data_IF_446250791796
#
_entry.id   IF_446250791796
#
_cell.length_a   1.000
_cell.length_b   1.000
_cell.length_c   1.000
_cell.angle_alpha   90.00
_cell.angle_beta   90.00
_cell.angle_gamma   90.00
#
_symmetry.space_group_name_H-M   'P 1'
#
loop_
_entity.id
_entity.type
_entity.pdbx_description
1 polymer ?
#
# COMPACT_ATOMS: atom_id res chain seq x y z
N UNK A 1 -35.03 7.09 -24.57
CA UNK A 1 -35.89 7.30 -23.37
C UNK A 1 -35.40 7.30 -21.89
N UNK A 2 -34.64 6.56 -21.74
CA UNK A 2 -34.26 6.34 -20.34
C UNK A 2 -33.46 7.97 -19.50
N UNK A 3 -32.62 9.07 -20.75
CA UNK A 3 -31.86 9.71 -20.36
C UNK A 3 -33.20 11.38 -20.69
N UNK A 4 -34.15 10.91 -20.69
CA UNK A 4 -35.38 11.87 -20.91
C UNK A 4 -36.31 11.67 -19.15
N UNK A 5 -35.90 10.77 -18.67
CA UNK A 5 -36.44 10.08 -17.09
C UNK A 5 -35.28 10.58 -16.62
N UNK A 6 -34.10 9.91 -16.72
CA UNK A 6 -32.90 10.32 -15.78
C UNK A 6 -32.87 12.36 -15.33
N UNK A 7 -32.88 12.87 -16.22
CA UNK A 7 -33.12 14.88 -16.42
C UNK A 7 -34.29 14.68 -15.52
N UNK A 8 -35.24 14.40 -15.44
CA UNK A 8 -36.71 14.72 -15.09
C UNK A 8 -36.40 14.20 -13.50
N UNK A 9 -35.66 13.18 -12.97
CA UNK A 9 -35.68 12.96 -11.91
C UNK A 9 -34.30 13.79 -10.70
N UNK A 10 -33.15 14.32 -12.15
CA UNK A 10 -32.56 14.81 -11.45
C UNK A 10 -33.49 16.37 -11.46
N UNK A 11 -33.82 16.83 -12.17
CA UNK A 11 -34.49 17.78 -11.99
C UNK A 11 -35.79 18.09 -10.08
N UNK A 12 -36.32 17.18 -10.38
CA UNK A 12 -36.97 16.97 -9.35
C UNK A 12 -35.96 16.65 -7.69
N UNK A 13 -35.28 15.91 -7.88
CA UNK A 13 -33.88 16.14 -7.11
C UNK A 13 -33.51 17.36 -6.32
N UNK A 14 -33.44 18.29 -7.51
CA UNK A 14 -32.58 19.16 -7.58
C UNK A 14 -33.66 20.64 -6.70
N UNK A 15 -34.82 20.38 -6.95
CA UNK A 15 -36.01 21.22 -6.56
C UNK A 15 -35.87 21.09 -4.32
N UNK A 16 -35.55 19.65 -3.83
CA UNK A 16 -35.32 19.53 -2.70
C UNK A 16 -34.02 19.51 -2.23
N UNK A 17 -33.90 20.65 -1.60
CA UNK A 17 -32.05 20.56 -1.19
C UNK A 17 -31.83 19.29 -0.14
N UNK A 18 -32.76 18.69 0.57
CA UNK A 18 -32.85 17.82 1.65
C UNK A 18 -32.65 16.61 0.95
N UNK A 19 -33.43 15.86 0.14
CA UNK A 19 -32.95 14.86 -1.07
C UNK A 19 -31.67 15.14 -1.28
N UNK A 20 -31.32 16.47 -2.36
CA UNK A 20 -30.02 16.68 -2.74
C UNK A 20 -28.51 16.02 -1.32
N UNK A 21 -28.75 16.57 -0.46
CA UNK A 21 -28.06 16.32 0.56
C UNK A 21 -27.94 15.20 0.94
N UNK A 22 -28.85 14.14 1.28
CA UNK A 22 -29.02 12.91 1.52
C UNK A 22 -27.99 11.93 0.57
N UNK A 23 -28.47 12.67 -1.37
CA UNK A 23 -27.92 11.57 -2.21
C UNK A 23 -26.55 11.94 -2.10
N UNK A 24 -25.97 13.33 -2.01
CA UNK A 24 -24.82 13.32 -2.31
C UNK A 24 -24.12 12.98 -0.98
N UNK A 25 -24.77 13.04 0.19
CA UNK A 25 -23.90 12.23 1.08
C UNK A 25 -23.94 11.00 0.98
N UNK A 26 -24.80 10.39 0.01
CA UNK A 26 -24.79 9.18 -0.13
C UNK A 26 -23.83 8.24 -0.90
N UNK A 27 -23.07 9.31 -1.73
CA UNK A 27 -22.16 9.42 -3.06
C UNK A 27 -20.85 9.62 -2.33
N UNK A 28 -20.72 10.83 -1.52
CA UNK A 28 -19.43 10.93 -1.20
C UNK A 28 -18.82 9.86 0.04
N UNK A 29 -19.74 9.29 1.00
CA UNK A 29 -19.19 8.86 1.90
C UNK A 29 -18.29 7.29 1.54
N UNK A 30 -18.95 6.69 0.14
CA UNK A 30 -17.79 5.34 -0.12
C UNK A 30 -17.35 6.35 -0.86
N UNK A 31 -16.72 7.21 -2.09
CA UNK A 31 -15.89 7.70 -2.42
C UNK A 31 -14.54 8.19 -1.24
N UNK A 32 -15.18 8.88 -0.43
CA UNK A 32 -13.86 9.45 0.17
C UNK A 32 -13.67 8.34 1.31
N UNK A 33 -14.43 7.32 1.34
CA UNK A 33 -13.73 6.22 2.25
C UNK A 33 -12.61 5.40 1.42
N UNK A 34 -13.14 5.36 -0.10
CA UNK A 34 -11.78 4.48 -1.19
C UNK A 34 -11.04 5.53 -1.18
N UNK A 35 -11.10 6.67 -0.97
CA UNK A 35 -9.98 7.78 -1.74
C UNK A 35 -9.05 8.03 -0.33
N UNK A 36 -9.11 7.87 0.70
CA UNK A 36 -8.59 7.63 1.72
C UNK A 36 -7.70 6.41 1.96
N UNK A 37 -8.69 5.23 1.57
CA UNK A 37 -8.20 4.24 2.28
C UNK A 37 -6.95 3.45 1.25
N UNK A 38 -7.30 4.31 -0.15
CA UNK A 38 -6.25 3.79 -1.60
C UNK A 38 -4.69 5.01 -1.51
N UNK A 39 -5.40 6.00 -1.23
CA UNK A 39 -4.31 7.27 -0.41
C UNK A 39 -3.49 6.81 0.30
N UNK A 40 -4.28 5.82 1.60
CA UNK A 40 -2.86 5.76 2.74
C UNK A 40 -2.60 4.24 2.30
N UNK A 41 -3.12 3.62 0.95
CA UNK A 41 -2.11 2.10 1.24
C UNK A 41 -1.56 2.70 -0.40
N UNK A 42 -1.60 3.43 -0.84
CA UNK A 42 -0.72 3.64 -1.80
C UNK A 42 0.82 3.91 -1.65
N UNK A 43 1.16 4.19 -1.07
CA UNK A 43 2.87 4.40 -0.25
C UNK A 43 2.71 4.02 1.30
N UNK A 44 2.23 2.45 1.71
CA UNK A 44 2.93 1.84 3.05
C UNK A 44 4.52 1.91 3.39
N UNK A 45 4.98 2.16 2.10
CA UNK A 45 5.79 1.88 1.89
C UNK A 45 7.43 3.03 2.25
N UNK A 46 6.86 4.18 1.59
CA UNK A 46 7.25 5.65 1.64
C UNK A 46 8.80 6.04 2.09
N UNK A 47 8.69 5.35 3.68
CA UNK A 47 9.47 5.71 4.32
C UNK A 47 10.21 4.33 5.21
N UNK A 48 10.00 2.87 4.45
CA UNK A 48 10.58 1.68 4.18
C UNK A 48 11.74 1.87 4.54
N UNK A 49 12.20 2.50 3.38
CA UNK A 49 13.59 2.72 3.13
C UNK A 49 14.66 3.14 3.44
N UNK A 50 13.97 3.60 4.80
CA UNK A 50 14.85 3.68 6.13
C UNK A 50 14.92 3.34 7.14
N UNK A 51 14.75 1.65 6.88
CA UNK A 51 14.48 0.54 7.83
C UNK A 51 16.06 0.14 8.05
N UNK A 52 16.85 0.96 9.11
CA UNK A 52 18.12 0.32 8.80
C UNK A 52 17.93 -1.23 10.12
N UNK A 53 18.09 -1.93 9.15
CA UNK A 53 18.55 -3.71 9.68
C UNK A 53 19.69 -3.68 10.18
N UNK A 54 19.75 -3.97 11.50
CA UNK A 54 21.66 -4.62 11.69
C UNK A 54 21.10 -5.93 12.16
N UNK A 55 22.25 -6.07 10.83
CA UNK A 55 22.66 -8.49 11.03
C UNK A 55 23.98 -8.07 11.87
N UNK A 56 23.70 -9.10 12.54
CA UNK A 56 24.85 -9.59 13.20
C UNK A 56 25.27 -11.02 13.11
N UNK A 57 26.68 -11.93 12.67
CA UNK A 57 25.96 -13.00 12.21
C UNK A 57 27.51 -13.56 13.37
N UNK A 58 26.99 -14.71 14.00
CA UNK A 58 28.26 -15.18 14.74
C UNK A 58 28.78 -16.51 14.77
N UNK A 59 27.87 -16.73 12.83
CA UNK A 59 28.91 -17.94 12.38
C UNK A 59 30.40 -17.99 12.41
N UNK A 60 30.81 -18.49 12.75
CA UNK A 60 32.87 -19.15 13.16
C UNK A 60 32.90 -19.11 11.32
N UNK A 61 32.31 -20.20 10.66
CA UNK A 61 32.43 -20.83 9.43
C UNK A 61 33.05 -21.97 9.94
N UNK A 62 33.21 -23.13 8.86
CA UNK A 62 33.49 -24.12 8.62
C UNK A 62 34.52 -24.56 7.85
N UNK A 63 35.40 -24.90 8.31
CA UNK A 63 36.52 -25.65 7.14
C UNK A 63 36.44 -26.71 6.54
N UNK A 64 36.06 -27.16 5.59
CA UNK A 64 36.04 -27.69 4.30
C UNK A 64 37.32 -29.13 4.80
N UNK A 65 37.36 -30.06 4.10
CA UNK A 65 38.45 -30.99 4.27
C UNK A 65 39.46 -31.18 3.13
N UNK A 66 38.92 -30.06 1.71
CA UNK A 66 39.71 -29.68 0.76
C UNK A 66 40.52 -27.94 1.57
N UNK A 67 40.12 -27.80 2.43
CA UNK A 67 40.95 -26.20 3.08
C UNK A 67 40.36 -25.49 2.77
N UNK A 68 39.21 -25.07 2.11
CA UNK A 68 38.32 -23.90 1.83
C UNK A 68 37.36 -23.97 2.92
N UNK A 69 37.32 -22.61 3.30
CA UNK A 69 36.53 -22.29 4.54
C UNK A 69 35.45 -21.40 4.22
N UNK A 70 34.42 -22.21 4.27
CA UNK A 70 32.51 -21.61 4.04
C UNK A 70 32.68 -21.19 5.21
N UNK A 71 31.97 -20.01 5.03
CA UNK A 71 31.35 -19.10 6.34
C UNK A 71 29.88 -18.64 5.71
N UNK A 72 28.78 -19.61 5.94
CA UNK A 72 27.43 -19.29 5.49
C UNK A 72 26.79 -18.04 6.06
N UNK A 73 27.12 -17.40 7.13
CA UNK A 73 26.00 -16.37 8.01
C UNK A 73 27.14 -15.41 7.37
N UNK A 74 28.28 -15.00 6.79
CA UNK A 74 28.75 -13.98 5.77
C UNK A 74 28.36 -13.57 4.70
N UNK A 75 27.87 -14.84 4.06
CA UNK A 75 27.53 -14.86 2.57
C UNK A 75 26.20 -14.21 2.37
N UNK A 76 25.46 -14.71 3.20
CA UNK A 76 24.02 -14.10 3.73
C UNK A 76 24.04 -12.67 4.15
N UNK A 77 24.77 -11.97 4.94
CA UNK A 77 25.03 -11.24 5.35
C UNK A 77 25.41 -10.01 4.05
N UNK A 78 26.38 -10.60 3.37
CA UNK A 78 26.79 -9.79 2.18
C UNK A 78 25.79 -9.88 1.27
N UNK A 79 24.98 -10.86 0.91
CA UNK A 79 23.80 -10.85 0.06
C UNK A 79 22.62 -9.68 0.18
N UNK A 80 22.77 -9.81 1.36
CA UNK A 80 21.54 -8.79 1.89
C UNK A 80 21.91 -7.14 1.79
N UNK A 81 23.13 -7.11 2.35
CA UNK A 81 24.08 -5.70 1.91
C UNK A 81 24.22 -5.31 0.41
N UNK A 82 23.43 -6.50 -0.33
CA UNK A 82 24.13 -6.43 -1.95
C UNK A 82 22.75 -5.95 -2.87
N UNK A 83 21.97 -6.66 -2.14
CA UNK A 83 19.99 -6.30 -2.40
C UNK A 83 19.51 -4.67 -2.22
N UNK A 84 19.62 -3.91 -3.42
CA UNK A 84 19.05 -2.85 -2.68
C UNK A 84 18.01 -2.51 -2.80
#
# INVERSE_FOLDING_TARGET
MIFKIFKKDLKGLSRNILALAIALGLCLIPSLYAWFNIYSNWDPYANTASVQIAIVSEDEGYSESDGSTINMGAQIVEQLHSND
#
